data_IF_282238998799
#
_entry.id   IF_282238998799
#
_cell.length_a   1.000
_cell.length_b   1.000
_cell.length_c   1.000
_cell.angle_alpha   90.00
_cell.angle_beta   90.00
_cell.angle_gamma   90.00
#
_symmetry.space_group_name_H-M   'P 1'
#
loop_
_entity.id
_entity.type
_entity.pdbx_description
1 polymer ?
#
# COMPACT_ATOMS: atom_id res chain seq x y z
N UNK A 1 7.20 1.46 10.86
CA UNK A 1 8.18 0.79 11.33
C UNK A 1 8.00 -0.86 10.31
N UNK A 2 8.79 -1.01 9.89
CA UNK A 2 9.33 -2.75 9.33
C UNK A 2 10.47 -3.31 10.33
N UNK A 3 9.84 -4.65 10.49
CA UNK A 3 10.60 -5.72 11.19
C UNK A 3 11.70 -5.98 9.67
N UNK A 4 11.72 -5.91 9.09
CA UNK A 4 13.02 -6.83 7.96
C UNK A 4 12.77 -5.29 6.46
N UNK A 5 13.91 -4.67 6.70
CA UNK A 5 13.85 -3.63 5.64
C UNK A 5 13.66 -3.82 4.78
N UNK A 6 14.94 -4.84 4.17
CA UNK A 6 15.03 -5.42 3.09
C UNK A 6 13.70 -5.80 2.09
N UNK A 7 12.93 -6.92 2.72
CA UNK A 7 11.67 -7.63 2.17
C UNK A 7 10.76 -6.91 1.68
N UNK A 8 10.28 -5.91 2.77
CA UNK A 8 9.20 -4.89 2.87
C UNK A 8 9.31 -3.79 1.35
N UNK A 9 11.23 -3.28 1.52
CA UNK A 9 10.98 -2.23 0.59
C UNK A 9 10.77 -3.12 -0.86
N UNK A 10 11.31 -4.24 -1.28
CA UNK A 10 11.08 -4.93 -2.72
C UNK A 10 10.21 -5.70 -2.65
N UNK A 11 9.33 -5.54 -1.58
CA UNK A 11 7.51 -5.82 -2.11
C UNK A 11 7.01 -4.43 -2.56
N UNK A 12 7.32 -3.36 -2.03
CA UNK A 12 7.03 -1.76 -2.35
C UNK A 12 7.25 -1.90 -4.07
N UNK A 13 8.75 -2.21 -4.24
CA UNK A 13 9.04 -1.88 -5.52
C UNK A 13 8.30 -3.25 -6.22
N UNK A 14 8.53 -3.87 -6.29
CA UNK A 14 8.53 -5.29 -7.13
C UNK A 14 6.81 -5.41 -7.28
N UNK A 15 6.28 -5.21 -6.14
CA UNK A 15 4.58 -5.75 -6.23
C UNK A 15 3.80 -4.71 -6.65
N UNK A 16 4.46 -3.44 -5.53
CA UNK A 16 3.26 -1.50 -5.74
C UNK A 16 3.66 -0.90 -6.65
N UNK A 17 5.19 -1.04 -7.08
CA UNK A 17 5.67 -0.67 -8.45
C UNK A 17 5.83 1.06 -8.13
N UNK A 18 6.39 0.86 -6.79
CA UNK A 18 7.47 1.98 -5.90
C UNK A 18 8.50 2.21 -6.50
N UNK A 19 8.87 3.49 -6.28
CA UNK A 19 10.44 3.80 -6.86
C UNK A 19 11.34 4.50 -5.79
N UNK A 20 12.59 4.04 -5.26
CA UNK A 20 13.46 4.45 -4.10
C UNK A 20 13.90 6.07 -4.53
N UNK A 21 13.38 7.06 -3.32
CA UNK A 21 13.59 8.15 -3.63
C UNK A 21 15.44 8.64 -3.52
N UNK A 22 15.47 7.72 -2.04
CA UNK A 22 16.72 7.79 -1.22
C UNK A 22 16.84 6.56 -0.21
N UNK A 23 17.85 6.55 0.67
CA UNK A 23 18.12 5.26 1.69
C UNK A 23 19.51 6.33 2.48
N UNK A 24 19.07 5.96 3.75
CA UNK A 24 19.66 6.55 4.40
C UNK A 24 19.73 5.43 5.79
N UNK A 25 20.92 4.99 6.63
CA UNK A 25 21.19 4.02 7.52
C UNK A 25 19.80 3.52 8.56
N UNK A 26 19.32 2.35 8.24
CA UNK A 26 18.26 1.99 8.98
C UNK A 26 16.96 2.90 8.14
N UNK A 27 16.58 3.07 6.50
CA UNK A 27 15.77 3.91 5.84
C UNK A 27 15.62 4.03 4.79
N UNK A 28 14.23 3.51 4.30
CA UNK A 28 14.14 3.85 2.83
C UNK A 28 13.24 4.78 2.44
N UNK A 29 12.55 5.52 1.94
CA UNK A 29 11.72 6.82 1.24
C UNK A 29 11.83 6.28 0.10
N UNK A 30 10.59 6.27 -0.25
CA UNK A 30 10.02 5.74 -1.25
C UNK A 30 8.68 6.75 -2.11
N UNK A 31 8.53 6.60 -3.12
CA UNK A 31 7.27 7.39 -3.67
C UNK A 31 6.26 6.47 -4.68
N UNK A 32 5.03 6.47 -4.63
CA UNK A 32 4.62 6.07 -6.04
C UNK A 32 3.77 7.33 -6.47
N UNK A 33 4.28 7.87 -7.72
CA UNK A 33 3.88 8.90 -7.97
C UNK A 33 3.96 10.38 -6.80
N UNK A 34 2.86 11.10 -6.48
CA UNK A 34 2.86 12.33 -5.24
C UNK A 34 2.70 11.66 -3.93
N UNK A 35 2.40 9.93 -3.64
CA UNK A 35 2.25 9.42 -2.45
C UNK A 35 4.21 9.02 -1.87
N UNK A 36 4.34 9.58 -0.81
CA UNK A 36 5.64 9.03 -0.46
C UNK A 36 5.20 7.92 0.87
N UNK A 37 6.82 7.46 0.87
CA UNK A 37 6.28 6.42 2.23
C UNK A 37 8.04 6.27 2.46
N UNK A 38 7.84 6.09 3.95
CA UNK A 38 8.94 5.90 4.60
C UNK A 38 9.17 4.92 5.35
N UNK A 39 10.04 3.56 5.10
CA UNK A 39 10.46 2.83 6.25
C UNK A 39 10.94 2.67 6.41
N UNK A 40 11.10 2.20 8.26
CA UNK A 40 12.15 2.42 8.96
C UNK A 40 12.23 1.19 9.79
N UNK A 41 13.46 0.82 10.39
CA UNK A 41 13.95 -0.58 10.16
C UNK A 41 13.62 -0.44 11.83
N UNK A 42 12.35 -1.35 12.93
CA UNK A 42 12.67 -1.48 13.84
C UNK A 42 12.37 -2.93 13.68
N UNK A 43 13.64 -3.39 14.19
CA UNK A 43 13.36 -5.24 14.57
C UNK A 43 12.53 -5.52 15.80
N UNK A 44 12.67 -5.06 16.82
CA UNK A 44 11.70 -5.21 17.74
C UNK A 44 10.57 -4.72 18.21
N UNK A 45 9.93 -3.74 17.31
CA UNK A 45 8.38 -3.31 17.70
C UNK A 45 7.52 -4.65 17.00
N UNK A 46 6.28 -4.36 17.34
CA UNK A 46 5.04 -5.07 17.22
C UNK A 46 4.88 -4.86 15.95
N UNK A 47 4.68 -6.19 15.35
CA UNK A 47 4.41 -6.55 13.54
C UNK A 47 3.16 -6.03 13.20
N UNK A 48 2.91 -4.92 12.23
CA UNK A 48 1.65 -4.14 11.94
C UNK A 48 0.74 -5.61 11.98
N UNK A 49 0.51 -6.90 11.39
CA UNK A 49 -0.01 -7.95 11.19
C UNK A 49 -0.87 -8.17 12.55
N UNK A 50 -0.14 -7.80 13.86
CA UNK A 50 -0.72 -8.31 15.00
C UNK A 50 -1.61 -6.95 15.34
N UNK A 51 -1.33 -5.93 14.65
CA UNK A 51 -2.40 -4.70 15.76
C UNK A 51 -3.95 -4.65 14.82
N UNK A 52 -4.25 -6.14 13.71
CA UNK A 52 -5.35 -6.29 13.41
C UNK A 52 -5.64 -5.34 12.96
N UNK A 53 -6.79 -4.72 12.66
CA UNK A 53 -7.81 -3.65 12.12
C UNK A 53 -6.92 -2.32 12.10
N UNK A 54 -5.78 -2.27 13.36
CA UNK A 54 -5.19 -0.72 13.17
C UNK A 54 -4.16 -0.92 12.18
N UNK A 55 -3.43 -1.94 11.66
CA UNK A 55 -2.69 -1.59 10.63
C UNK A 55 -2.91 -1.07 9.11
N UNK A 56 -3.64 -0.44 9.07
CA UNK A 56 -3.95 0.54 8.16
C UNK A 56 -2.71 2.16 8.33
N UNK A 57 -2.41 2.08 7.22
CA UNK A 57 -1.46 3.24 7.55
C UNK A 57 -1.43 4.19 6.48
N UNK A 58 -2.34 4.15 4.88
CA UNK A 58 -2.54 5.26 4.46
C UNK A 58 -4.19 5.03 3.54
N UNK A 59 -4.50 5.81 3.65
CA UNK A 59 -5.66 5.44 2.43
C UNK A 59 -5.59 6.44 0.88
N UNK A 60 -5.23 5.84 -0.11
CA UNK A 60 -4.77 6.73 -1.42
C UNK A 60 -5.93 7.23 -2.33
N UNK A 61 -5.85 8.47 -2.55
CA UNK A 61 -6.40 8.67 -3.53
C UNK A 61 -6.25 8.91 -4.90
N UNK A 62 -6.84 8.26 -5.96
CA UNK A 62 -5.70 7.78 -7.35
C UNK A 62 -7.01 7.82 -8.09
N UNK A 63 -6.60 8.20 -8.98
CA UNK A 63 -7.49 8.07 -10.75
C UNK A 63 -6.95 6.79 -11.39
N UNK A 64 -7.78 6.09 -12.54
CA UNK A 64 -7.31 4.86 -12.91
C UNK A 64 -7.21 3.81 -12.33
N UNK A 65 -8.04 3.75 -11.10
CA UNK A 65 -8.10 2.62 -10.49
C UNK A 65 -8.15 0.98 -10.83
N UNK A 66 -8.51 0.65 -11.61
CA UNK A 66 -8.81 -0.55 -12.56
C UNK A 66 -7.39 -0.71 -12.99
N UNK A 67 -7.16 0.30 -13.35
CA UNK A 67 -5.42 0.07 -14.07
C UNK A 67 -4.65 -1.02 -13.01
N UNK A 68 -5.10 0.11 -11.73
CA UNK A 68 -3.78 -0.15 -10.49
C UNK A 68 -4.16 -1.35 -10.38
N UNK A 69 -5.39 -1.61 -10.07
CA UNK A 69 -6.01 -2.97 -9.70
C UNK A 69 -4.94 -4.43 -10.14
N UNK A 70 -5.85 -3.86 -11.33
CA UNK A 70 -4.86 -4.94 -12.87
C UNK A 70 -3.63 -5.19 -12.55
N UNK A 71 -2.90 -4.02 -12.20
CA UNK A 71 -1.71 -4.23 -12.32
C UNK A 71 -1.23 -4.89 -11.05
N UNK A 72 -1.92 -4.60 -9.81
CA UNK A 72 -1.24 -5.37 -8.94
C UNK A 72 -1.72 -7.01 -8.64
N UNK A 73 -2.78 -7.09 -9.41
CA UNK A 73 -2.97 -8.44 -9.67
C UNK A 73 -2.07 -9.28 -10.22
N UNK A 74 -1.85 -8.31 -11.55
CA UNK A 74 -0.47 -9.04 -12.36
C UNK A 74 0.97 -9.28 -11.55
N UNK A 75 1.20 -8.25 -10.58
CA UNK A 75 2.46 -8.31 -9.95
C UNK A 75 2.70 -9.03 -8.85
N UNK A 76 1.64 -10.06 -8.46
CA UNK A 76 1.05 -10.63 -7.34
C UNK A 76 1.06 -10.05 -6.01
N UNK A 77 0.56 -8.73 -6.22
CA UNK A 77 0.48 -7.68 -4.20
C UNK A 77 -0.81 -8.89 -3.64
N UNK A 78 -0.47 -8.64 -2.56
CA UNK A 78 -1.36 -9.26 -1.53
C UNK A 78 -2.70 -8.48 -1.45
N UNK A 79 -3.59 -8.54 -2.08
CA UNK A 79 -5.49 -7.98 -2.27
C UNK A 79 -5.66 -8.37 -1.29
N UNK A 80 -5.85 -8.01 -0.33
CA UNK A 80 -6.77 -8.67 1.15
C UNK A 80 -8.65 -7.80 1.25
N UNK A 81 -8.77 -7.12 0.22
CA UNK A 81 -9.93 -6.66 -0.48
C UNK A 81 -10.06 -6.58 -1.64
N UNK A 82 -11.06 -7.26 -2.54
CA UNK A 82 -11.00 -6.64 -3.70
C UNK A 82 -11.95 -5.36 -4.39
N UNK A 83 -11.23 -5.10 -5.51
CA UNK A 83 -12.42 -3.59 -5.51
C UNK A 83 -13.91 -4.07 -5.55
N UNK A 84 -14.62 -2.47 -5.34
CA UNK A 84 -15.84 -2.86 -5.61
C UNK A 84 -16.19 -1.47 -5.92
N UNK A 85 -17.01 -0.87 -6.05
CA UNK A 85 -18.18 0.29 -5.47
C UNK A 85 -19.07 0.38 -3.90
N UNK A 86 -18.66 1.20 -3.40
CA UNK A 86 -18.94 1.44 -2.05
C UNK A 86 -19.93 2.27 -1.58
N UNK A 87 -20.99 2.50 -0.98
CA UNK A 87 -22.03 2.83 -0.84
C UNK A 87 -22.03 4.66 -0.79
N UNK A 88 -20.72 5.19 -0.23
CA UNK A 88 -20.45 6.00 0.11
C UNK A 88 -19.52 6.80 -1.25
N UNK A 89 -19.57 6.67 -1.99
CA UNK A 89 -18.85 7.23 -3.65
C UNK A 89 -18.24 6.66 -3.91
N UNK A 90 -16.98 6.58 -3.23
CA UNK A 90 -15.82 5.20 -3.65
C UNK A 90 -15.69 3.74 -4.47
N UNK A 91 -15.31 4.07 -5.61
CA UNK A 91 -14.33 2.60 -5.73
C UNK A 91 -12.94 2.40 -4.92
N UNK A 92 -12.65 1.27 -4.12
CA UNK A 92 -11.88 1.54 -3.10
C UNK A 92 -11.47 -0.33 -3.36
N UNK A 93 -10.05 -0.63 -3.09
CA UNK A 93 -9.57 -1.87 -3.49
C UNK A 93 -8.66 -1.69 -1.96
N UNK A 94 -8.21 -2.82 -1.75
CA UNK A 94 -6.98 -2.75 -0.61
C UNK A 94 -5.71 -3.71 -0.53
N UNK A 95 -4.11 -3.15 -0.11
CA UNK A 95 -3.57 -4.62 -0.31
C UNK A 95 -2.68 -4.62 0.90
N UNK A 96 -1.99 -5.32 1.43
CA UNK A 96 -1.01 -5.73 2.68
C UNK A 96 0.16 -6.13 2.15
N UNK A 97 0.84 -5.41 3.41
CA UNK A 97 2.56 -5.91 2.58
C UNK A 97 2.89 -7.23 3.41
N UNK A 98 4.12 -7.67 3.36
CA UNK A 98 4.72 -9.19 4.05
C UNK A 98 4.16 -8.98 5.52
N UNK A 99 4.31 -7.78 6.18
CA UNK A 99 4.53 -7.26 7.67
C UNK A 99 3.24 -7.20 8.24
N UNK A 100 2.09 -6.85 6.97
CA UNK A 100 0.70 -7.30 7.45
C UNK A 100 0.05 -5.72 8.01
N UNK A 101 1.16 -4.85 6.82
CA UNK A 101 0.31 -2.73 6.37
C UNK A 101 -0.66 -3.01 5.84
N UNK A 102 -1.43 -2.30 6.14
CA UNK A 102 -2.36 -2.45 5.02
C UNK A 102 -2.68 -0.84 4.42
N UNK A 103 -2.82 -0.71 2.80
CA UNK A 103 -3.14 0.60 2.65
C UNK A 103 -4.31 0.30 1.30
N UNK A 104 -5.43 1.06 1.36
CA UNK A 104 -6.20 1.50 0.81
C UNK A 104 -6.26 2.28 -0.21
N UNK A 105 -6.99 1.72 -1.39
CA UNK A 105 -6.79 2.68 -2.97
C UNK A 105 -8.46 3.38 -2.75
N UNK A 106 -8.45 4.75 -3.27
CA UNK A 106 -9.74 4.59 -3.49
C UNK A 106 -10.00 5.94 -4.76
N UNK A 107 -10.99 5.35 -5.42
CA UNK A 107 -11.38 7.06 -6.68
C UNK A 107 -12.81 7.25 -6.86
N UNK A 108 -12.90 8.40 -6.26
CA UNK A 108 -14.39 8.72 -6.41
C UNK A 108 -15.05 8.59 -7.70
N UNK A 109 -16.70 8.23 -7.57
CA UNK A 109 -17.36 7.66 -8.54
C UNK A 109 -18.46 9.33 -8.42
N UNK A 110 -18.29 9.76 -10.14
CA UNK A 110 -19.35 10.35 -10.11
C UNK A 110 -20.43 10.01 -9.94
N UNK A 111 -21.32 10.89 -9.04
CA UNK A 111 -22.57 10.32 -8.67
C UNK A 111 -23.70 10.56 -9.36
N UNK A 112 -24.70 9.51 -9.91
CA UNK A 112 -25.67 9.77 -11.00
C UNK A 112 -24.94 9.24 -12.58
N UNK A 113 -23.84 9.04 -12.31
CA UNK A 113 -23.17 8.42 -13.79
C UNK A 113 -23.56 6.55 -13.23
#
# INVERSE_FOLDING_TARGET
AVNDLEKTESYFLDKLGFSVRFRVDGWSFLSLGSFHVMLGYCPDELPARDTHEHSYFAYVNCEGIDEIYRDYQQSGAEIFQTIADKPWGLREFGVATPEGHRIMFGQDRPLGG
#
